data_IF_419978250540
#
_entry.id   IF_419978250540
#
_cell.length_a   1.000
_cell.length_b   1.000
_cell.length_c   1.000
_cell.angle_alpha   90.00
_cell.angle_beta   90.00
_cell.angle_gamma   90.00
#
_symmetry.space_group_name_H-M   'P 1'
#
loop_
_entity.id
_entity.type
_entity.pdbx_description
1 polymer ?
#
# COMPACT_ATOMS: atom_id res chain seq x y z
N UNK A 1 -2.50 -3.97 -11.71
CA UNK A 1 -1.02 -4.20 -11.49
C UNK A 1 -0.24 -4.82 -13.16
N UNK A 2 -1.18 -6.21 -13.36
CA UNK A 2 -0.24 -6.68 -14.62
C UNK A 2 -0.43 -5.75 -16.16
N UNK A 3 -1.21 -5.15 -16.20
CA UNK A 3 -1.49 -4.14 -17.10
C UNK A 3 -0.14 -3.24 -17.37
N UNK A 4 -0.22 -2.22 -16.37
CA UNK A 4 1.01 -1.54 -16.28
C UNK A 4 2.23 -1.48 -16.80
N UNK A 5 2.58 -3.09 -16.78
CA UNK A 5 4.31 -3.64 -17.31
C UNK A 5 4.21 -3.19 -18.58
N UNK A 6 3.36 -2.96 -19.41
CA UNK A 6 3.49 -2.84 -20.52
C UNK A 6 4.11 -1.09 -21.20
N UNK A 7 3.92 -0.18 -20.03
CA UNK A 7 4.72 0.97 -19.68
C UNK A 7 6.35 1.52 -19.17
N UNK A 8 6.70 -0.34 -19.11
CA UNK A 8 7.77 -0.44 -18.16
C UNK A 8 8.23 0.89 -17.03
N UNK A 9 7.25 0.89 -16.46
CA UNK A 9 7.36 1.69 -14.88
C UNK A 9 8.72 1.73 -14.34
N UNK A 10 9.32 2.61 -13.57
CA UNK A 10 10.55 2.78 -12.95
C UNK A 10 9.94 2.22 -11.69
N UNK A 11 8.40 2.63 -11.28
CA UNK A 11 8.22 2.25 -9.90
C UNK A 11 6.42 2.62 -10.44
N UNK A 12 5.58 1.94 -9.39
CA UNK A 12 4.33 1.53 -9.10
C UNK A 12 3.62 1.86 -7.46
N UNK A 13 2.98 2.57 -7.70
CA UNK A 13 2.18 3.37 -6.62
C UNK A 13 1.09 2.68 -6.42
N UNK A 14 0.46 1.46 -6.16
CA UNK A 14 -0.76 1.72 -6.04
C UNK A 14 -1.85 1.72 -4.40
N UNK A 15 -3.10 1.96 -4.62
CA UNK A 15 -3.82 2.50 -4.00
C UNK A 15 -5.10 2.48 -3.50
N UNK A 16 -5.35 1.83 -2.22
CA UNK A 16 -6.85 1.56 -2.27
C UNK A 16 -7.16 1.64 -1.31
N UNK A 17 -8.56 1.72 -0.85
CA UNK A 17 -9.38 1.32 0.47
C UNK A 17 -9.67 -0.51 0.89
N UNK A 18 -8.49 -1.05 0.68
CA UNK A 18 -8.86 -2.59 0.50
C UNK A 18 -9.11 -3.20 1.33
N UNK A 19 -8.57 -3.22 2.86
CA UNK A 19 -9.51 -3.74 3.66
C UNK A 19 -10.01 -2.99 5.26
N UNK A 20 -10.60 -4.06 5.54
CA UNK A 20 -11.01 -3.57 7.37
C UNK A 20 -10.13 -3.78 7.86
N UNK A 21 -9.52 -4.95 7.83
CA UNK A 21 -7.94 -5.07 9.10
C UNK A 21 -7.16 -4.25 9.01
N UNK A 22 -6.84 -3.38 7.96
CA UNK A 22 -6.12 -2.06 8.01
C UNK A 22 -6.49 -1.26 8.64
N UNK A 23 -8.05 -0.92 8.82
CA UNK A 23 -8.34 0.11 9.30
C UNK A 23 -8.30 -0.54 10.91
N UNK A 24 -8.72 -1.70 11.31
CA UNK A 24 -8.83 -2.31 12.49
C UNK A 24 -6.98 -2.41 13.36
N UNK A 25 -6.20 -2.32 12.57
CA UNK A 25 -4.63 -2.21 12.93
C UNK A 25 -3.87 -1.14 13.13
N UNK A 26 -4.76 0.16 12.44
CA UNK A 26 -3.95 1.56 12.33
C UNK A 26 -4.95 2.69 12.03
N UNK A 27 -6.33 2.35 12.83
CA UNK A 27 -7.38 3.46 12.56
C UNK A 27 -7.33 4.09 11.38
N UNK A 28 -7.63 5.44 11.96
CA UNK A 28 -8.23 6.64 10.80
C UNK A 28 -6.45 7.38 10.64
N UNK A 29 -5.86 7.00 11.60
CA UNK A 29 -4.65 7.99 11.65
C UNK A 29 -3.27 7.93 10.54
N UNK A 30 -3.03 6.50 10.40
CA UNK A 30 -2.17 6.62 9.42
C UNK A 30 -2.34 5.12 8.67
N UNK A 31 -2.00 5.31 7.33
CA UNK A 31 -2.20 4.71 6.07
C UNK A 31 -1.22 3.03 6.14
N UNK A 32 -1.76 2.43 6.17
CA UNK A 32 -0.71 0.89 5.48
C UNK A 32 0.03 0.84 5.02
N UNK A 33 1.07 1.25 4.56
CA UNK A 33 2.55 0.95 3.42
C UNK A 33 2.86 -0.36 3.81
N UNK A 34 2.51 -1.22 2.31
CA UNK A 34 3.10 -2.38 2.21
C UNK A 34 3.90 -2.60 0.95
N UNK A 35 5.42 -2.58 1.44
CA UNK A 35 6.38 -3.09 0.18
C UNK A 35 7.62 -4.05 0.28
N UNK A 36 7.96 -4.80 -0.46
CA UNK A 36 9.14 -5.42 0.08
C UNK A 36 10.38 -4.99 -0.13
N UNK A 37 10.44 -3.90 -0.98
CA UNK A 37 11.66 -2.90 -0.71
C UNK A 37 11.86 -1.63 0.30
N UNK A 38 12.93 -2.10 0.84
CA UNK A 38 13.42 -0.92 1.87
C UNK A 38 13.53 0.38 1.58
N UNK A 39 14.04 0.31 0.12
CA UNK A 39 14.88 1.91 0.12
C UNK A 39 12.93 2.55 -0.55
N UNK A 40 12.44 2.34 -1.07
CA UNK A 40 11.10 2.82 -1.36
C UNK A 40 10.12 2.91 -0.15
N UNK A 41 10.45 1.83 0.69
CA UNK A 41 9.86 2.03 2.09
C UNK A 41 9.82 3.42 2.68
N UNK A 42 11.71 3.30 3.18
CA UNK A 42 11.94 4.77 3.55
C UNK A 42 11.45 6.23 2.66
N UNK A 43 11.82 6.02 1.83
CA UNK A 43 11.41 7.24 0.89
C UNK A 43 9.81 7.42 1.17
N UNK A 44 9.00 6.85 0.60
CA UNK A 44 7.81 6.50 1.16
C UNK A 44 7.41 7.36 2.80
N UNK A 45 7.94 6.75 3.38
CA UNK A 45 7.99 7.14 4.95
C UNK A 45 8.26 8.34 4.87
N UNK A 46 9.26 9.12 4.55
CA UNK A 46 10.01 10.29 4.97
C UNK A 46 9.18 11.18 4.20
N UNK A 47 8.56 11.08 3.29
CA UNK A 47 7.31 12.01 2.41
C UNK A 47 6.18 12.22 3.16
N UNK A 48 5.77 11.21 4.05
CA UNK A 48 4.55 11.34 4.67
C UNK A 48 4.85 11.61 6.10
N UNK A 49 5.96 11.67 6.70
CA UNK A 49 6.76 12.51 8.21
C UNK A 49 6.30 14.17 7.40
N UNK A 50 7.09 14.56 6.15
CA UNK A 50 7.13 15.97 6.00
C UNK A 50 5.74 16.74 5.54
N UNK A 51 4.98 15.82 4.62
CA UNK A 51 3.75 16.05 4.50
C UNK A 51 2.62 16.27 5.77
N UNK A 52 3.04 15.34 6.59
CA UNK A 52 2.10 14.89 7.69
C UNK A 52 0.85 14.09 7.65
N UNK A 53 1.36 13.60 6.20
CA UNK A 53 0.07 12.37 5.96
C UNK A 53 1.01 11.18 5.61
N UNK A 54 0.98 10.97 7.08
CA UNK A 54 1.93 9.72 7.79
C UNK A 54 1.33 8.07 7.37
N UNK A 55 2.22 7.41 7.07
CA UNK A 55 2.14 5.96 6.67
C UNK A 55 3.12 5.19 7.86
N UNK A 56 2.39 3.85 7.35
CA UNK A 56 2.94 2.59 9.23
C UNK A 56 3.45 1.60 7.80
N UNK A 57 4.67 1.29 8.31
CA UNK A 57 5.08 0.03 6.81
C UNK A 57 4.69 -1.67 7.64
N UNK A 58 3.91 -2.28 6.92
CA UNK A 58 3.59 -3.45 7.83
C UNK A 58 4.14 -4.68 6.88
N UNK A 59 4.11 -5.66 7.15
CA UNK A 59 5.48 -6.82 6.57
C UNK A 59 4.68 -6.97 5.36
N UNK A 60 6.00 -7.53 4.38
CA UNK A 60 5.31 -7.92 2.80
C UNK A 60 6.46 -9.66 3.04
N UNK A 61 6.23 -10.75 3.61
CA UNK A 61 7.05 -11.73 3.62
C UNK A 61 6.12 -12.79 2.83
N UNK A 62 7.69 -13.81 2.55
CA UNK A 62 7.07 -15.07 1.52
C UNK A 62 6.53 -15.78 2.45
N UNK A 63 6.56 -16.17 4.02
CA UNK A 63 5.77 -16.92 5.04
C UNK A 63 4.17 -16.78 5.00
N UNK A 64 3.76 -15.47 4.45
CA UNK A 64 2.31 -15.80 4.38
C UNK A 64 1.60 -15.76 3.14
N UNK A 65 2.82 -16.06 1.67
CA UNK A 65 1.81 -17.25 0.82
C UNK A 65 1.13 -17.85 1.08
N UNK A 66 1.76 -18.87 1.70
CA UNK A 66 0.86 -20.12 1.93
C UNK A 66 -0.58 -20.42 2.13
N UNK A 67 -0.92 -19.08 3.20
CA UNK A 67 -2.46 -18.52 3.32
C UNK A 67 -3.25 -18.33 2.05
N UNK A 68 -2.42 -17.92 1.01
CA UNK A 68 -2.94 -17.90 -0.85
C UNK A 68 -2.98 -18.97 -1.55
N UNK A 69 -2.96 -19.74 -1.14
CA UNK A 69 -3.34 -21.32 -2.04
C UNK A 69 -4.14 -21.62 -1.56
N UNK A 70 -5.06 -22.04 -3.06
CA UNK A 70 -5.70 -22.62 -3.45
C UNK A 70 -5.88 -23.92 -3.71
N UNK A 71 -6.93 -25.19 -3.22
CA UNK A 71 -7.23 -26.04 -4.06
C UNK A 71 -7.29 -26.39 -5.48
N UNK A 72 -8.14 -25.10 -5.78
CA UNK A 72 -9.30 -25.20 -6.91
C UNK A 72 -8.84 -24.26 -7.85
N UNK A 73 -8.23 -23.24 -7.89
CA UNK A 73 -7.52 -21.62 -8.42
C UNK A 73 -6.05 -22.06 -8.05
N UNK A 74 -5.54 -20.97 -8.97
CA UNK A 74 -3.86 -20.70 -9.02
C UNK A 74 -3.68 -19.73 -7.64
N UNK A 75 -4.84 -19.17 -6.97
CA UNK A 75 -4.53 -18.78 -6.09
C UNK A 75 -5.80 -18.09 -5.28
N UNK A 76 -6.09 -18.48 -4.15
CA UNK A 76 -7.46 -17.76 -3.14
C UNK A 76 -6.94 -16.09 -3.47
N UNK A 77 -8.00 -15.50 -3.07
CA UNK A 77 -8.29 -13.89 -3.47
C UNK A 77 -8.36 -13.42 -1.63
N UNK A 78 -7.97 -14.26 -1.11
CA UNK A 78 -8.51 -13.45 0.40
C UNK A 78 -7.79 -14.95 1.10
N UNK A 79 -7.10 -14.66 2.29
CA UNK A 79 -5.79 -15.57 3.26
C UNK A 79 -6.62 -15.99 4.23
N UNK A 80 -8.19 -15.51 4.49
CA UNK A 80 -8.86 -16.04 5.65
C UNK A 80 -8.52 -14.30 6.62
N UNK A 81 -9.13 -14.99 7.97
CA UNK A 81 -8.82 -13.84 9.24
C UNK A 81 -8.12 -13.14 9.70
N UNK A 82 -7.05 -14.03 9.70
CA UNK A 82 -5.12 -13.82 10.13
C UNK A 82 -4.86 -12.63 9.54
N UNK A 83 -4.25 -11.49 9.48
CA UNK A 83 -3.10 -11.01 9.13
C UNK A 83 -3.82 -10.49 7.67
N UNK A 84 -5.11 -9.97 7.46
CA UNK A 84 -6.08 -9.86 6.31
C UNK A 84 -5.15 -8.90 5.38
N UNK A 85 -4.89 -7.89 5.99
CA UNK A 85 -4.24 -6.45 5.44
C UNK A 85 -2.78 -6.80 4.81
N UNK A 86 -2.21 -7.83 5.21
CA UNK A 86 -0.62 -8.31 5.30
C UNK A 86 -1.31 -9.53 3.82
N UNK A 87 -2.31 -10.05 4.02
CA UNK A 87 -1.96 -11.48 2.90
C UNK A 87 -2.90 -10.66 1.67
N UNK A 88 -3.65 -9.59 1.54
CA UNK A 88 -4.24 -8.76 0.50
C UNK A 88 -2.68 -8.30 0.11
N UNK A 89 -2.02 -7.73 0.23
CA UNK A 89 -0.94 -7.37 0.27
C UNK A 89 0.47 -8.65 -0.50
N UNK A 90 0.40 -8.94 0.15
CA UNK A 90 0.89 -10.56 -0.62
C UNK A 90 -0.08 -11.15 -2.03
N UNK A 91 -1.19 -10.57 -1.64
CA UNK A 91 -1.89 -11.00 -3.11
C UNK A 91 -1.53 -10.45 -4.09
N UNK A 92 -1.62 -8.75 -4.09
CA UNK A 92 -0.48 -8.13 -5.22
C UNK A 92 0.25 -8.12 -5.43
N UNK A 93 1.32 -8.42 -4.73
CA UNK A 93 3.05 -8.38 -4.55
C UNK A 93 2.79 -9.67 -5.94
N UNK A 94 2.24 -10.91 -5.97
CA UNK A 94 2.20 -11.76 -6.91
C UNK A 94 2.33 -11.08 -8.52
N UNK A 95 1.54 -10.01 -8.76
CA UNK A 95 1.42 -9.40 -9.83
C UNK A 95 2.56 -7.95 -9.92
N UNK A 96 3.29 -8.01 -9.30
CA UNK A 96 4.23 -7.04 -9.36
C UNK A 96 5.88 -7.02 -9.25
N UNK A 97 6.39 -8.46 -9.39
CA UNK A 97 7.17 -8.67 -9.64
C UNK A 97 8.53 -8.17 -10.22
N UNK A 98 8.32 -7.60 -11.67
CA UNK A 98 8.92 -7.49 -12.48
C UNK A 98 9.58 -5.67 -12.63
N UNK A 99 8.83 -5.07 -11.57
CA UNK A 99 9.02 -3.54 -11.53
C UNK A 99 9.34 -3.74 -9.65
N UNK A 100 9.54 -2.17 -9.05
CA UNK A 100 9.60 -1.61 -7.75
C UNK A 100 8.20 -1.10 -7.70
N UNK A 101 7.51 -1.42 -6.81
CA UNK A 101 6.07 -1.82 -5.72
C UNK A 101 6.11 -1.36 -4.59
N UNK A 102 4.68 -0.38 -4.41
CA UNK A 102 4.55 0.27 -3.13
C UNK A 102 3.11 -0.18 -3.14
N UNK A 103 2.31 -0.33 -2.45
CA UNK A 103 0.48 -0.39 -1.89
C UNK A 103 0.05 0.27 -0.78
N UNK A 104 -0.76 1.21 -0.81
CA UNK A 104 -1.20 2.39 0.16
C UNK A 104 -2.70 1.89 0.65
N UNK A 105 -2.84 1.24 1.78
CA UNK A 105 -4.06 0.63 2.11
C UNK A 105 -4.82 1.71 2.94
N UNK A 106 -5.78 2.68 1.97
CA UNK A 106 -6.18 4.09 2.57
C UNK A 106 -7.31 3.57 3.11
N UNK A 107 -7.95 2.49 3.40
CA UNK A 107 -9.06 2.26 4.06
C UNK A 107 -9.47 3.08 5.36
N UNK A 108 -8.84 3.23 6.22
CA UNK A 108 -8.87 4.33 8.03
C UNK A 108 -8.92 5.64 7.32
N UNK A 109 -7.99 5.98 6.23
CA UNK A 109 -7.45 7.32 5.83
C UNK A 109 -8.12 8.01 5.53
N UNK A 110 -8.82 7.50 3.83
CA UNK A 110 -9.53 8.14 2.88
C UNK A 110 -10.97 9.00 3.21
N UNK A 111 -11.31 8.84 3.99
CA UNK A 111 -12.72 9.45 4.53
C UNK A 111 -12.55 9.39 6.18
N UNK A 112 -13.39 10.53 6.57
CA UNK A 112 -14.47 10.91 7.83
C UNK A 112 -15.51 10.65 7.72
N UNK A 113 -15.90 9.71 9.19
CA UNK A 113 -16.99 9.52 9.36
C UNK A 113 -17.87 10.29 10.52
N UNK A 114 -19.53 10.24 10.90
CA UNK A 114 -20.13 11.62 11.36
C UNK A 114 -20.09 12.40 11.28
N UNK A 115 -20.50 13.63 11.62
CA UNK A 115 -20.81 14.91 11.53
C UNK A 115 -19.75 15.61 10.67
N UNK A 116 -18.88 15.13 10.29
CA UNK A 116 -17.31 15.79 9.62
C UNK A 116 -17.39 14.79 8.46
N UNK A 117 -18.18 14.16 7.95
CA UNK A 117 -18.64 13.57 6.79
C UNK A 117 -18.26 13.91 5.25
N UNK A 118 -16.87 12.95 4.71
CA UNK A 118 -16.44 13.45 3.78
C UNK A 118 -15.21 13.10 3.34
N UNK A 119 -14.34 12.92 2.15
CA UNK A 119 -13.11 12.58 1.80
C UNK A 119 -12.03 13.52 2.16
N UNK A 120 -10.91 12.91 2.76
CA UNK A 120 -9.57 13.49 3.58
C UNK A 120 -8.58 14.00 2.23
N UNK A 121 -8.92 13.42 1.01
CA UNK A 121 -7.79 14.01 0.10
C UNK A 121 -6.43 13.16 0.53
N UNK A 122 -6.07 12.02 1.53
CA UNK A 122 -5.54 11.33 1.55
C UNK A 122 -5.22 10.21 0.69
N UNK A 123 -4.02 10.19 -0.15
CA UNK A 123 -2.46 10.33 0.47
C UNK A 123 -2.01 11.30 -0.43
N UNK A 124 -3.07 12.25 -1.11
CA UNK A 124 -2.18 13.32 -1.97
C UNK A 124 -1.27 14.42 -1.27
N UNK A 125 -1.24 14.44 -0.15
CA UNK A 125 0.07 15.19 -0.03
C UNK A 125 1.48 14.40 0.13
N UNK A 126 1.16 13.42 0.73
CA UNK A 126 1.78 12.07 0.61
C UNK A 126 2.50 12.18 -0.98
N UNK A 127 2.05 11.57 -1.78
CA UNK A 127 2.54 11.60 -2.83
C UNK A 127 2.99 13.00 -4.06
N UNK A 128 2.27 13.96 -3.60
CA UNK A 128 2.96 15.15 -3.87
C UNK A 128 4.48 15.38 -3.36
N UNK A 129 4.54 15.17 -1.92
CA UNK A 129 5.68 15.39 -1.59
C UNK A 129 6.96 14.17 -1.77
N UNK A 130 6.44 12.87 -2.13
CA UNK A 130 7.43 12.08 -2.78
C UNK A 130 8.25 12.05 -4.08
N UNK A 131 7.15 12.96 -5.03
CA UNK A 131 7.26 13.34 -6.72
C UNK A 131 8.08 14.31 -6.27
N UNK A 132 8.10 15.27 -5.73
CA UNK A 132 9.07 16.62 -5.32
C UNK A 132 10.72 15.74 -4.86
N UNK A 133 10.50 15.17 -3.68
CA UNK A 133 11.65 14.60 -3.13
C UNK A 133 12.36 13.95 -4.31
N UNK A 134 12.07 13.44 -4.99
CA UNK A 134 12.22 12.17 -6.23
C UNK A 134 12.77 13.34 -7.47
N UNK A 135 12.18 14.25 -7.83
CA UNK A 135 12.72 15.46 -8.98
C UNK A 135 13.66 15.82 -8.34
N UNK A 136 13.95 15.91 -6.84
CA UNK A 136 14.78 16.83 -6.84
C UNK A 136 16.76 15.83 -6.99
N UNK A 137 15.95 14.69 -6.71
CA UNK A 137 17.10 13.77 -6.08
C UNK A 137 17.99 13.60 -7.73
N UNK A 138 17.16 13.70 -8.77
CA UNK A 138 17.71 13.51 -10.12
C UNK A 138 18.22 14.59 -11.10
N UNK A 139 18.49 15.36 -10.27
CA UNK A 139 18.99 17.05 -10.75
C UNK A 139 20.09 17.52 -10.34
#
# INVERSE_FOLDING_TARGET
>A
LTYIKRFNPALVIDIATLTGACVVALGSVLTGLFTPDDELAAEISAAGQTSFDRVWRMPVLEDYQEQLDSPFADIANIGGPKAGSVTAACFLQRFTREYRWAHLDIAGTAWNSGTAKGATGRPVPLLVQFLANRAQSNG
#
